data_IF_437953244436
#
_entry.id   IF_437953244436
#
_cell.length_a   1.000
_cell.length_b   1.000
_cell.length_c   1.000
_cell.angle_alpha   90.00
_cell.angle_beta   90.00
_cell.angle_gamma   90.00
#
_symmetry.space_group_name_H-M   'P 1'
#
loop_
_entity.id
_entity.type
_entity.pdbx_description
1 polymer ?
#
# COMPACT_ATOMS: atom_id res chain seq x y z
N UNK A 1 -23.60 14.85 19.37
CA UNK A 1 -23.13 13.80 20.54
C UNK A 1 -21.80 13.99 19.90
N UNK A 2 -20.50 14.99 20.67
CA UNK A 2 -19.85 14.72 20.54
C UNK A 2 -18.85 13.14 20.60
N UNK A 3 -18.16 12.27 19.63
CA UNK A 3 -18.03 11.38 20.37
C UNK A 3 -16.16 11.71 20.64
N UNK A 4 -15.43 11.58 22.09
CA UNK A 4 -14.63 11.26 22.33
C UNK A 4 -13.88 10.41 21.96
N UNK A 5 -12.66 10.31 21.17
CA UNK A 5 -11.64 9.25 21.15
C UNK A 5 -10.22 9.89 21.66
N UNK A 6 -9.47 8.51 21.85
CA UNK A 6 -7.92 8.80 22.01
C UNK A 6 -7.01 8.90 20.81
N UNK A 7 -7.42 7.92 20.18
CA UNK A 7 -6.76 8.35 18.67
C UNK A 7 -7.72 8.50 17.64
N UNK A 8 -7.65 9.73 16.75
CA UNK A 8 -8.46 9.74 15.31
C UNK A 8 -6.97 9.52 14.53
N UNK A 9 -7.58 8.92 13.52
CA UNK A 9 -7.03 8.46 12.02
C UNK A 9 -7.54 9.55 11.06
N UNK A 10 -7.10 9.84 10.56
CA UNK A 10 -7.48 10.58 8.79
C UNK A 10 -6.95 9.49 7.94
N UNK A 11 -7.76 9.27 6.78
CA UNK A 11 -7.35 8.06 5.95
C UNK A 11 -7.17 6.87 6.28
N UNK A 12 -7.44 5.96 5.43
CA UNK A 12 -7.51 4.42 5.94
C UNK A 12 -6.38 3.77 4.85
N UNK A 13 -5.68 5.10 4.23
CA UNK A 13 -4.43 4.10 3.42
C UNK A 13 -3.58 3.44 3.84
N UNK A 14 -2.34 3.12 3.19
CA UNK A 14 -1.39 2.61 4.02
C UNK A 14 -0.34 2.94 5.32
N UNK A 15 -0.74 4.47 5.45
CA UNK A 15 0.13 5.13 6.81
C UNK A 15 -1.23 4.40 7.96
N UNK A 16 -2.27 4.81 7.65
CA UNK A 16 -3.43 4.97 8.66
C UNK A 16 -4.10 3.35 8.48
N UNK A 17 -3.72 2.38 8.10
CA UNK A 17 -3.81 1.01 8.38
C UNK A 17 -2.53 0.61 9.21
N UNK A 18 -1.31 1.05 9.24
CA UNK A 18 -0.31 0.47 9.78
C UNK A 18 -0.32 1.49 11.19
N UNK A 19 -1.30 2.77 11.34
CA UNK A 19 -1.26 3.20 12.72
C UNK A 19 -2.05 2.54 13.27
N UNK A 20 -3.21 1.96 12.98
CA UNK A 20 -4.71 1.62 13.22
C UNK A 20 -3.98 0.47 14.25
N UNK A 21 -3.03 -0.79 12.95
CA UNK A 21 -2.78 -2.08 13.63
C UNK A 21 -1.34 -1.62 14.91
N UNK A 22 -0.90 -0.61 14.54
CA UNK A 22 0.01 -0.78 15.56
C UNK A 22 -0.53 -0.80 16.87
N UNK A 23 -1.88 0.20 16.58
CA UNK A 23 -1.91 0.59 18.14
C UNK A 23 -3.34 -0.39 18.73
N UNK A 24 -3.77 -1.20 17.83
CA UNK A 24 -5.14 -2.22 17.97
C UNK A 24 -4.59 -3.13 19.35
N UNK A 25 -3.89 -3.27 19.76
CA UNK A 25 -3.88 -4.08 21.22
C UNK A 25 -3.71 -3.14 22.19
N UNK A 26 -3.42 -1.40 21.99
CA UNK A 26 -3.71 -1.13 23.10
C UNK A 26 -4.98 -0.87 23.60
N UNK A 27 -5.45 -0.20 24.86
CA UNK A 27 -7.01 -0.11 25.39
C UNK A 27 -7.63 0.91 24.95
N UNK A 28 -6.73 2.09 23.97
CA UNK A 28 -7.90 3.11 23.82
C UNK A 28 -8.19 3.11 22.49
N UNK A 29 -9.38 3.79 22.41
CA UNK A 29 -11.15 4.25 21.52
C UNK A 29 -10.02 4.68 20.25
N UNK A 30 -9.89 4.22 19.61
CA UNK A 30 -9.10 4.28 17.87
C UNK A 30 -10.40 4.47 16.89
N UNK A 31 -10.55 5.52 16.10
CA UNK A 31 -10.98 5.57 15.11
C UNK A 31 -10.72 6.20 13.71
N UNK A 32 -10.59 5.36 12.85
CA UNK A 32 -10.33 5.78 11.37
C UNK A 32 -11.56 7.02 10.81
N UNK A 33 -11.79 7.99 9.78
CA UNK A 33 -12.36 8.31 9.10
C UNK A 33 -11.94 8.45 7.67
N UNK A 34 -12.79 7.69 6.85
CA UNK A 34 -11.84 7.52 5.72
C UNK A 34 -13.09 7.72 4.57
N UNK A 35 -12.68 8.72 3.60
CA UNK A 35 -13.71 9.85 2.68
C UNK A 35 -14.60 8.49 1.69
N UNK A 36 -13.98 7.01 1.49
CA UNK A 36 -13.87 6.08 0.52
C UNK A 36 -15.12 5.61 1.01
N UNK A 37 -15.17 3.91 0.60
CA UNK A 37 -15.94 3.21 0.83
C UNK A 37 -15.36 1.58 0.62
N UNK A 38 -16.24 0.76 0.97
CA UNK A 38 -14.85 -0.80 0.79
C UNK A 38 -15.28 -0.84 -0.47
N UNK A 39 -14.72 -1.32 -0.98
CA UNK A 39 -14.34 -1.92 -2.82
C UNK A 39 -14.54 -3.73 -2.46
N UNK A 40 -15.78 -3.90 -3.05
CA UNK A 40 -15.83 -5.35 -3.33
C UNK A 40 -15.08 -6.37 -4.43
N UNK A 41 -14.83 -7.31 -4.14
CA UNK A 41 -14.10 -8.43 -4.95
C UNK A 41 -14.61 -8.14 -6.50
N UNK A 42 -16.27 -8.31 -6.02
CA UNK A 42 -17.35 -8.20 -7.60
C UNK A 42 -16.41 -6.86 -8.77
N UNK A 43 -16.21 -6.11 -7.88
CA UNK A 43 -15.73 -4.55 -8.11
C UNK A 43 -14.81 -4.16 -9.27
N UNK A 44 -13.84 -4.79 -9.33
CA UNK A 44 -12.70 -5.36 -9.45
C UNK A 44 -12.60 -4.74 -11.03
N UNK A 45 -12.22 -4.70 -12.12
CA UNK A 45 -12.01 -4.41 -13.61
C UNK A 45 -11.66 -6.08 -13.88
N UNK A 46 -10.54 -6.79 -13.40
CA UNK A 46 -10.10 -7.94 -13.46
C UNK A 46 -10.70 -8.69 -13.84
N UNK A 47 -12.25 -9.48 -13.07
CA UNK A 47 -13.33 -9.98 -13.50
C UNK A 47 -13.98 -9.75 -14.89
N UNK A 48 -13.89 -8.88 -15.75
CA UNK A 48 -14.36 -8.15 -16.88
C UNK A 48 -14.02 -8.52 -17.98
N UNK A 49 -14.82 -8.28 -19.23
CA UNK A 49 -13.73 -8.40 -20.68
C UNK A 49 -12.95 -7.06 -20.81
N UNK A 50 -13.62 -6.39 -20.65
CA UNK A 50 -13.34 -4.80 -21.20
C UNK A 50 -12.67 -4.50 -19.75
N UNK A 51 -11.75 -4.88 -19.14
CA UNK A 51 -11.07 -4.30 -17.85
C UNK A 51 -9.82 -2.88 -18.46
N UNK A 52 -9.35 -2.78 -19.72
CA UNK A 52 -8.63 -1.92 -19.73
C UNK A 52 -9.49 -0.45 -19.93
N UNK A 53 -10.55 -0.37 -20.43
CA UNK A 53 -11.51 1.02 -20.24
C UNK A 53 -12.07 1.56 -19.08
N UNK A 54 -11.91 0.27 -18.45
CA UNK A 54 -12.19 0.77 -16.62
C UNK A 54 -10.87 1.53 -16.12
N UNK A 55 -10.04 0.95 -16.69
CA UNK A 55 -8.70 1.70 -15.84
C UNK A 55 -8.39 3.26 -17.16
N UNK A 56 -9.40 3.91 -17.29
CA UNK A 56 -9.69 4.84 -17.74
C UNK A 56 -10.71 5.51 -17.59
N UNK A 57 -11.90 5.20 -16.72
CA UNK A 57 -13.34 5.83 -16.43
C UNK A 57 -13.19 5.06 -14.44
N UNK A 58 -13.73 4.43 -14.27
CA UNK A 58 -13.90 4.09 -12.94
C UNK A 58 -12.98 3.36 -11.82
N UNK A 59 -12.07 3.19 -12.90
CA UNK A 59 -10.74 2.10 -12.05
C UNK A 59 -9.55 3.47 -12.17
N UNK A 60 -10.03 4.51 -12.94
CA UNK A 60 -8.73 4.85 -13.31
C UNK A 60 -7.81 5.40 -12.15
N UNK A 61 -6.16 5.95 -12.23
CA UNK A 61 -6.02 6.40 -10.90
C UNK A 61 -5.82 7.69 -10.93
N UNK A 62 -6.08 8.72 -11.77
CA UNK A 62 -6.77 10.00 -11.36
C UNK A 62 -8.08 10.15 -11.20
N UNK A 63 -8.33 10.92 -10.00
CA UNK A 63 -9.76 10.89 -9.37
C UNK A 63 -10.40 11.99 -10.68
N UNK A 64 -10.16 12.86 -10.85
CA UNK A 64 -10.43 14.01 -11.73
C UNK A 64 -10.79 13.11 -12.99
N UNK A 65 -10.17 11.92 -13.06
CA UNK A 65 -10.96 11.16 -14.58
C UNK A 65 -11.92 10.16 -14.08
N UNK A 66 -11.91 9.56 -12.64
CA UNK A 66 -13.13 8.32 -12.25
C UNK A 66 -14.09 8.62 -11.70
N UNK A 67 -14.35 10.07 -11.53
CA UNK A 67 -15.79 10.80 -11.70
C UNK A 67 -16.48 9.08 -10.72
N UNK A 68 -16.10 8.68 -9.87
CA UNK A 68 -16.98 7.88 -8.60
C UNK A 68 -17.88 9.23 -7.69
N UNK A 69 -18.60 8.72 -7.32
CA UNK A 69 -19.68 9.58 -6.11
C UNK A 69 -18.71 10.03 -4.74
N UNK A 70 -18.10 8.85 -4.34
CA UNK A 70 -16.62 9.48 -3.54
C UNK A 70 -15.27 10.16 -3.51
N UNK A 71 -15.71 10.54 -5.56
CA UNK A 71 -14.56 11.06 -5.27
C UNK A 71 -14.57 12.82 -5.62
N UNK A 72 -13.93 14.00 -5.47
CA UNK A 72 -13.89 14.99 -5.92
C UNK A 72 -12.56 15.40 -6.81
N UNK A 73 -13.17 16.52 -7.38
CA UNK A 73 -12.09 17.25 -8.22
C UNK A 73 -10.80 17.53 -7.47
N UNK A 74 -9.90 17.56 -8.03
CA UNK A 74 -8.38 17.74 -7.10
C UNK A 74 -7.94 19.03 -8.24
N UNK A 75 -7.09 20.33 -7.74
CA UNK A 75 -7.00 20.98 -8.44
C UNK A 75 -5.49 21.04 -8.71
N UNK A 76 -5.13 20.66 -8.95
CA UNK A 76 -3.67 20.38 -9.98
C UNK A 76 -3.24 21.49 -10.58
N UNK A 77 -3.92 22.44 -10.98
CA UNK A 77 -3.50 23.48 -12.35
C UNK A 77 -2.50 24.01 -11.93
N UNK A 78 -1.57 24.41 -10.98
CA UNK A 78 -0.52 24.61 -10.79
C UNK A 78 0.49 23.85 -10.14
N UNK A 79 -0.10 22.46 -10.37
CA UNK A 79 1.10 21.54 -9.81
C UNK A 79 1.98 21.25 -11.00
N UNK A 80 3.26 20.95 -10.83
CA UNK A 80 4.33 20.13 -12.06
C UNK A 80 3.97 18.43 -11.72
N UNK A 81 3.09 18.23 -11.17
CA UNK A 81 2.78 16.48 -10.58
C UNK A 81 1.11 16.50 -10.87
N UNK A 82 0.36 15.53 -11.25
CA UNK A 82 -0.31 15.13 -11.22
C UNK A 82 -1.01 13.97 -10.07
N UNK A 83 -1.81 14.40 -9.38
CA UNK A 83 -2.16 14.02 -8.41
C UNK A 83 -2.92 12.07 -9.14
N UNK A 84 -2.10 11.09 -8.52
CA UNK A 84 -2.94 9.77 -8.30
C UNK A 84 -3.28 9.30 -7.11
N UNK A 85 -4.59 8.62 -7.19
CA UNK A 85 -4.58 8.31 -5.81
C UNK A 85 -5.69 7.28 -6.10
N UNK A 86 -6.06 6.19 -4.64
CA UNK A 86 -7.36 6.26 -4.46
C UNK A 86 -8.64 6.06 -3.68
N UNK A 87 -9.86 6.49 -3.71
CA UNK A 87 -10.51 7.14 -2.52
C UNK A 87 -11.12 5.39 -2.25
N UNK A 88 -11.26 5.20 -1.17
CA UNK A 88 -11.66 4.03 -0.31
C UNK A 88 -10.87 3.29 0.75
N UNK A 89 -11.73 2.67 1.35
CA UNK A 89 -10.78 1.31 2.19
C UNK A 89 -9.29 0.89 1.76
N UNK A 90 -8.09 1.17 2.13
CA UNK A 90 -6.99 0.55 1.52
C UNK A 90 -6.39 1.74 1.06
N UNK A 91 -6.81 2.59 0.69
CA UNK A 91 -5.96 3.62 -0.25
C UNK A 91 -5.32 3.32 -1.74
N UNK A 92 -4.74 4.08 -2.24
CA UNK A 92 -3.95 3.84 -3.10
C UNK A 92 -3.05 2.44 -3.28
N UNK A 93 -3.45 1.41 -1.61
CA UNK A 93 -2.44 0.53 -2.34
C UNK A 93 -3.35 -0.72 -2.95
N UNK A 94 -4.80 -0.57 -2.94
CA UNK A 94 -5.35 -0.64 -3.92
C UNK A 94 -5.05 -0.91 -5.14
N UNK A 95 -4.60 0.11 -6.07
CA UNK A 95 -4.22 0.53 -7.17
C UNK A 95 -2.77 0.41 -7.95
N UNK A 96 -1.71 -0.99 -7.25
CA UNK A 96 -0.60 -0.68 -7.74
C UNK A 96 -0.24 -2.10 -8.26
N UNK A 97 1.06 -1.87 -8.56
CA UNK A 97 1.63 -3.17 -9.71
C UNK A 97 1.91 -4.63 -8.67
N UNK A 98 1.89 -4.21 -7.13
CA UNK A 98 2.35 -5.05 -6.14
C UNK A 98 4.09 -5.41 -6.26
N UNK A 99 4.67 -4.41 -6.78
CA UNK A 99 5.91 -4.18 -6.41
C UNK A 99 6.70 -3.80 -5.52
N UNK A 100 7.21 -4.37 -4.58
CA UNK A 100 7.57 -4.03 -3.12
C UNK A 100 8.89 -4.57 -2.50
N UNK A 101 9.86 -4.06 -3.29
CA UNK A 101 11.05 -3.84 -2.92
C UNK A 101 11.18 -3.10 -1.40
N UNK A 102 12.30 -3.50 -0.60
CA UNK A 102 12.69 -2.56 0.77
C UNK A 102 13.87 -1.81 -0.09
N UNK A 103 13.99 -0.35 0.85
CA UNK A 103 14.75 0.81 0.60
C UNK A 103 16.10 0.13 0.76
N UNK A 104 16.98 0.78 -0.05
CA UNK A 104 18.33 0.12 0.16
C UNK A 104 19.25 0.80 1.07
N UNK A 105 19.92 0.78 2.35
CA UNK A 105 20.86 1.27 3.08
C UNK A 105 20.94 2.27 2.50
N UNK A 106 22.03 2.93 1.22
CA UNK A 106 21.93 4.00 0.46
C UNK A 106 20.94 4.70 0.49
N UNK A 107 20.00 4.90 0.17
CA UNK A 107 18.43 5.34 0.32
C UNK A 107 18.34 6.17 1.56
N UNK A 108 19.34 5.88 2.57
CA UNK A 108 18.31 6.78 3.74
C UNK A 108 19.88 7.68 3.81
N UNK A 109 20.99 7.51 3.00
CA UNK A 109 22.04 8.68 3.21
C UNK A 109 22.56 9.11 1.50
N UNK A 110 21.39 10.00 0.80
CA UNK A 110 21.23 10.46 -0.49
C UNK A 110 22.20 11.40 -0.40
N UNK A 111 21.84 12.66 0.77
CA UNK A 111 21.89 13.89 1.17
C UNK A 111 24.40 13.32 0.89
N UNK A 112 24.74 12.70 1.89
CA UNK A 112 26.04 12.29 2.29
C UNK A 112 27.07 11.51 0.63
N UNK A 113 25.97 10.85 0.14
CA UNK A 113 26.88 9.62 -0.97
C UNK A 113 26.65 10.74 -2.03
N UNK A 114 25.39 11.21 -2.99
CA UNK A 114 25.01 12.03 -4.06
C UNK A 114 25.03 13.23 -4.15
N UNK A 115 24.85 14.21 -2.30
CA UNK A 115 25.27 15.39 -2.78
C UNK A 115 23.60 16.49 -3.12
N UNK A 116 22.42 15.42 -3.09
CA UNK A 116 21.42 15.77 -3.33
C UNK A 116 20.03 15.68 -2.24
N UNK A 117 18.73 16.22 -1.56
CA UNK A 117 18.24 16.07 -1.23
C UNK A 117 18.88 16.15 -0.12
N UNK A 118 18.17 15.52 0.96
CA UNK A 118 18.66 15.19 2.60
C UNK A 118 19.10 13.77 3.19
N UNK A 119 19.87 13.22 4.05
CA UNK A 119 19.51 12.10 4.66
C UNK A 119 18.87 11.80 5.37
N UNK A 120 17.76 10.63 5.60
CA UNK A 120 17.10 10.20 6.79
C UNK A 120 17.35 10.35 8.23
N UNK A 121 16.65 11.41 9.04
CA UNK A 121 16.79 10.83 10.72
C UNK A 121 16.95 9.24 11.11
N UNK A 122 16.91 8.34 9.97
CA UNK A 122 17.06 7.17 10.96
C UNK A 122 17.83 6.39 9.58
N UNK A 123 18.27 5.30 10.10
CA UNK A 123 18.86 4.00 9.26
C UNK A 123 17.98 3.10 8.57
N UNK A 124 18.91 2.17 8.09
CA UNK A 124 18.12 1.00 7.39
C UNK A 124 17.87 0.16 9.15
N UNK A 125 18.81 -0.17 9.51
CA UNK A 125 19.33 -1.25 10.65
C UNK A 125 18.05 -0.71 11.67
N UNK A 126 17.50 0.65 11.90
CA UNK A 126 16.41 0.82 12.72
C UNK A 126 14.85 0.93 12.12
N UNK A 127 15.19 0.56 11.18
CA UNK A 127 13.61 0.13 10.20
C UNK A 127 13.60 -1.41 10.11
N UNK A 128 14.59 -1.88 9.96
CA UNK A 128 14.73 -3.70 9.51
C UNK A 128 13.74 -4.31 10.31
N UNK A 129 13.49 -4.14 11.53
CA UNK A 129 12.16 -5.28 11.95
C UNK A 129 10.91 -4.83 11.64
N UNK A 130 10.52 -3.32 11.24
CA UNK A 130 9.30 -3.06 10.74
C UNK A 130 9.28 -3.35 9.19
N UNK A 131 10.22 -3.51 8.04
CA UNK A 131 10.27 -3.84 6.81
C UNK A 131 9.74 -5.52 7.11
N UNK A 132 10.38 -6.57 8.04
CA UNK A 132 10.16 -7.92 7.94
C UNK A 132 9.12 -7.96 8.29
N UNK A 133 8.25 -7.09 9.58
CA UNK A 133 6.58 -6.78 9.84
C UNK A 133 5.92 -6.68 8.68
N UNK A 134 5.96 -5.76 8.23
CA UNK A 134 5.45 -4.93 6.94
C UNK A 134 5.56 -6.76 5.85
N UNK A 135 6.82 -6.97 5.38
CA UNK A 135 6.86 -8.35 4.44
C UNK A 135 6.05 -9.19 5.04
N UNK A 136 5.63 -10.06 6.09
CA UNK A 136 4.92 -10.26 6.93
C UNK A 136 3.28 -10.18 6.64
N UNK A 137 2.87 -9.00 7.44
CA UNK A 137 1.80 -8.76 7.28
C UNK A 137 1.32 -8.51 5.83
N UNK A 138 2.24 -8.30 4.87
CA UNK A 138 1.59 -8.02 3.10
C UNK A 138 1.95 -9.20 2.85
N UNK A 139 2.15 -10.28 2.89
CA UNK A 139 2.96 -11.52 2.41
C UNK A 139 3.74 -10.85 1.48
N UNK A 140 5.19 -10.83 1.67
CA UNK A 140 5.73 -10.64 0.47
C UNK A 140 5.79 -12.03 -0.39
N UNK A 141 6.12 -11.62 -1.43
CA UNK A 141 7.03 -13.13 -2.34
C UNK A 141 8.01 -12.57 -2.98
N UNK A 142 9.21 -13.08 -2.43
CA UNK A 142 10.35 -12.97 -3.29
C UNK A 142 11.50 -14.33 -2.89
N UNK A 143 12.87 -13.85 -3.28
CA UNK A 143 13.85 -14.62 -2.95
C UNK A 143 15.01 -14.27 -2.12
N UNK A 144 15.41 -15.14 -1.15
CA UNK A 144 16.32 -14.37 -0.23
C UNK A 144 17.70 -14.67 -0.85
N UNK A 145 18.84 -13.90 0.00
CA UNK A 145 20.19 -14.34 -0.47
C UNK A 145 20.55 -12.99 -1.37
N UNK A 146 19.85 -12.34 -1.93
CA UNK A 146 20.26 -11.18 -2.87
C UNK A 146 21.48 -10.18 -2.20
N UNK A 147 22.57 -10.29 -2.92
CA UNK A 147 24.13 -9.41 -2.23
C UNK A 147 23.80 -8.38 -2.29
N UNK A 148 22.98 -7.55 -2.90
CA UNK A 148 22.51 -5.80 -3.27
C UNK A 148 21.42 -5.28 -2.18
N UNK A 149 20.99 -6.26 -1.22
CA UNK A 149 20.58 -5.77 -0.05
C UNK A 149 21.15 -6.19 1.33
N UNK A 150 20.45 -6.28 2.78
CA UNK A 150 21.18 -6.46 4.01
C UNK A 150 20.50 -8.03 4.06
N UNK A 151 20.22 -9.21 4.56
CA UNK A 151 19.52 -10.45 4.62
C UNK A 151 18.09 -10.03 5.19
N UNK A 152 17.50 -10.86 4.25
CA UNK A 152 15.99 -10.96 4.30
C UNK A 152 15.66 -11.99 3.71
N UNK A 153 14.25 -12.60 4.76
CA UNK A 153 13.59 -13.55 4.49
C UNK A 153 11.88 -13.64 4.12
N UNK A 154 11.99 -13.60 2.98
CA UNK A 154 10.50 -13.32 2.42
C UNK A 154 9.20 -14.76 2.75
N UNK A 155 8.05 -13.94 3.14
CA UNK A 155 7.46 -15.10 3.71
C UNK A 155 7.50 -16.52 2.35
N UNK A 156 7.41 -15.70 1.21
CA UNK A 156 6.26 -16.59 0.06
C UNK A 156 7.90 -16.57 -0.92
N UNK A 157 7.77 -17.67 -1.56
CA UNK A 157 8.91 -18.08 -3.25
C UNK A 157 8.33 -16.53 -3.66
N UNK A 158 9.62 -16.52 -4.77
CA UNK A 158 8.98 -15.33 -5.75
C UNK A 158 8.23 -15.89 -6.45
N UNK A 159 8.02 -14.89 -7.50
CA UNK A 159 7.03 -15.21 -8.83
C UNK A 159 7.86 -15.81 -9.63
N UNK A 160 7.50 -17.10 -10.58
CA UNK A 160 7.83 -17.80 -11.26
C UNK A 160 8.54 -16.96 -12.67
N UNK A 161 9.52 -16.78 -12.87
CA UNK A 161 9.59 -15.66 -13.71
C UNK A 161 9.78 -15.72 -15.28
N UNK A 162 8.78 -17.22 -15.27
CA UNK A 162 8.54 -17.82 -16.51
C UNK A 162 9.28 -17.81 -18.03
N UNK A 163 9.10 -18.49 -19.33
CA UNK A 163 10.52 -18.24 -20.21
C UNK A 163 10.99 -17.16 -20.29
N UNK A 164 10.25 -16.03 -20.54
CA UNK A 164 10.93 -14.83 -20.58
C UNK A 164 12.29 -14.12 -19.59
N UNK A 165 11.44 -13.80 -18.53
CA UNK A 165 12.38 -13.71 -17.35
C UNK A 165 13.74 -15.17 -17.22
N UNK A 166 13.47 -16.17 -17.32
CA UNK A 166 14.51 -16.74 -17.31
C UNK A 166 15.45 -16.54 -18.28
N UNK A 167 15.37 -16.69 -19.73
CA UNK A 167 15.82 -16.16 -20.92
C UNK A 167 16.61 -14.84 -20.43
N UNK A 168 16.06 -13.99 -20.03
CA UNK A 168 16.95 -12.49 -19.25
C UNK A 168 17.84 -12.67 -18.52
N UNK A 169 17.64 -13.98 -17.26
CA UNK A 169 18.68 -13.96 -16.05
C UNK A 169 19.67 -14.81 -16.62
N UNK A 170 19.64 -15.81 -18.12
CA UNK A 170 20.87 -15.94 -18.81
C UNK A 170 21.80 -15.21 -19.35
N UNK A 171 20.83 -14.11 -19.69
CA UNK A 171 21.90 -12.95 -20.51
C UNK A 171 22.38 -11.86 -19.76
N UNK A 172 21.86 -11.94 -18.65
CA UNK A 172 22.88 -11.37 -17.57
C UNK A 172 23.55 -11.23 -16.41
N UNK A 173 23.27 -13.08 -16.61
CA UNK A 173 24.53 -14.07 -15.72
C UNK A 173 25.68 -14.38 -17.23
N UNK A 174 26.08 -14.41 -18.15
CA UNK A 174 26.47 -14.35 -19.44
C UNK A 174 27.44 -12.75 -19.60
N UNK A 175 26.81 -11.91 -18.99
CA UNK A 175 27.12 -10.16 -19.03
C UNK A 175 28.10 -9.98 -17.65
N UNK A 176 27.43 -10.94 -16.82
CA UNK A 176 28.26 -10.67 -15.36
C UNK A 176 27.41 -9.80 -14.34
N UNK A 177 26.38 -9.44 -14.88
CA UNK A 177 25.38 -8.57 -14.15
C UNK A 177 24.39 -8.93 -13.47
N UNK A 178 24.52 -8.13 -12.42
CA UNK A 178 23.52 -8.84 -10.73
C UNK A 178 21.93 -8.16 -11.59
N UNK A 179 21.49 -9.68 -11.23
CA UNK A 179 20.12 -9.62 -11.38
C UNK A 179 19.26 -10.11 -10.20
N UNK A 180 18.14 -9.93 -9.69
CA UNK A 180 17.16 -10.93 -8.84
C UNK A 180 15.49 -10.60 -8.94
N UNK A 181 15.23 -11.63 -8.34
CA UNK A 181 13.66 -11.64 -8.66
C UNK A 181 13.11 -10.27 -8.20
N UNK A 182 12.11 -9.67 -8.22
CA UNK A 182 11.62 -8.69 -7.63
C UNK A 182 11.04 -9.20 -6.38
N UNK A 183 10.96 -8.57 -5.65
CA UNK A 183 10.02 -8.91 -4.18
C UNK A 183 8.77 -7.84 -4.75
N UNK A 184 7.26 -8.93 -4.32
CA UNK A 184 6.11 -8.32 -4.60
C UNK A 184 5.31 -9.06 -3.62
N UNK A 185 4.14 -8.24 -3.49
CA UNK A 185 2.97 -8.41 -2.40
C UNK A 185 1.76 -9.50 -2.87
N UNK A 186 2.35 -10.43 -4.05
CA UNK A 186 1.48 -11.38 -4.45
C UNK A 186 1.48 -12.56 -4.30
N UNK A 187 0.61 -13.41 -3.62
CA UNK A 187 0.57 -14.52 -2.82
C UNK A 187 0.98 -15.56 -4.32
N UNK A 188 2.07 -16.46 -4.03
CA UNK A 188 2.38 -17.56 -4.66
C UNK A 188 2.21 -18.96 -4.11
N UNK A 189 2.05 -18.97 -2.88
CA UNK A 189 1.60 -20.14 -2.33
C UNK A 189 -0.16 -19.56 -1.98
N UNK A 190 -0.83 -20.21 -1.34
CA UNK A 190 -1.82 -19.76 0.14
C UNK A 190 -0.95 -18.98 1.24
N UNK A 191 -1.79 -17.71 1.74
CA UNK A 191 -1.22 -17.26 2.86
C UNK A 191 -2.06 -16.58 3.34
N UNK A 192 -2.04 -16.66 4.46
CA UNK A 192 -3.13 -15.83 6.10
C UNK A 192 -4.47 -15.69 4.87
N UNK A 193 -4.94 -16.81 4.63
CA UNK A 193 -6.65 -16.82 4.13
C UNK A 193 -6.48 -15.78 2.65
N UNK A 194 -5.81 -15.95 1.60
CA UNK A 194 -5.48 -15.38 0.49
C UNK A 194 -5.16 -16.46 -0.36
N UNK A 195 -5.95 -16.52 -1.35
CA UNK A 195 -5.15 -17.79 -2.22
C UNK A 195 -4.33 -17.68 -3.19
N UNK A 196 -3.44 -18.65 -3.57
CA UNK A 196 -2.31 -18.46 -4.24
C UNK A 196 -2.76 -17.47 -5.90
N UNK A 197 -2.33 -16.88 -6.44
CA UNK A 197 -2.55 -15.79 -7.74
C UNK A 197 -2.60 -16.77 -8.87
N UNK A 198 -3.74 -16.88 -9.50
CA UNK A 198 -4.16 -17.47 -10.66
C UNK A 198 -3.81 -16.80 -11.97
N UNK A 199 -3.19 -15.88 -12.42
CA UNK A 199 -2.89 -14.83 -13.20
C UNK A 199 -4.08 -14.14 -13.95
N UNK A 200 -5.33 -14.01 -12.57
CA UNK A 200 -6.39 -12.80 -13.52
C UNK A 200 -6.09 -12.22 -14.57
N UNK A 201 -4.76 -11.61 -14.51
CA UNK A 201 -4.28 -10.40 -15.42
C UNK A 201 -3.88 -9.26 -14.50
N UNK A 202 -4.30 -7.88 -14.77
CA UNK A 202 -3.18 -6.74 -14.89
C UNK A 202 -3.45 -6.77 -13.10
N UNK A 203 -2.41 -6.56 -11.60
CA UNK A 203 -2.83 -5.90 -10.93
C UNK A 203 -3.10 -4.37 -10.75
N UNK A 204 -2.63 -3.86 -11.24
CA UNK A 204 -2.68 -1.86 -11.14
C UNK A 204 -4.47 -1.74 -10.75
N UNK A 205 -5.59 -1.91 -11.61
CA UNK A 205 -6.77 -1.66 -10.81
C UNK A 205 -7.31 -2.73 -9.84
N UNK A 206 -6.32 -3.22 -8.81
CA UNK A 206 -7.34 -3.88 -8.24
C UNK A 206 -6.90 -5.35 -8.08
N UNK A 207 -7.35 -6.40 -7.06
CA UNK A 207 -7.19 -7.83 -7.64
C UNK A 207 -8.50 -8.48 -6.62
N UNK A 208 -9.66 -9.01 -8.26
CA UNK A 208 -10.57 -9.48 -7.88
C UNK A 208 -10.39 -10.91 -6.79
N UNK A 209 -8.98 -11.53 -7.03
CA UNK A 209 -9.07 -12.90 -6.28
C UNK A 209 -8.47 -12.66 -4.58
N UNK A 210 -8.25 -11.20 -4.61
CA UNK A 210 -7.07 -11.03 -3.13
C UNK A 210 -6.09 -11.56 -3.12
N UNK A 211 -5.61 -11.74 -4.42
CA UNK A 211 -3.87 -12.58 -4.09
C UNK A 211 -2.62 -11.31 -4.07
N UNK A 212 -3.42 -10.27 -5.24
CA UNK A 212 -2.48 -9.41 -4.20
C UNK A 212 -2.71 -8.55 -3.10
N UNK A 213 -2.18 -8.57 -2.10
CA UNK A 213 -2.22 -7.92 -0.67
C UNK A 213 -2.16 -6.30 -1.33
N UNK A 214 -3.17 -5.76 -0.34
CA UNK A 214 -3.77 -4.22 -0.45
C UNK A 214 -4.11 -4.23 1.42
N UNK A 215 -4.04 -3.07 1.81
CA UNK A 215 -4.09 -2.98 3.57
C UNK A 215 -5.36 -3.10 3.50
N UNK A 216 -6.59 -2.98 2.96
CA UNK A 216 -8.25 -3.43 3.21
C UNK A 216 -8.13 -5.03 3.44
N UNK A 217 -7.73 -5.80 2.57
CA UNK A 217 -7.42 -7.35 3.25
C UNK A 217 -6.01 -7.99 4.14
N UNK A 218 -5.41 -7.07 4.30
CA UNK A 218 -4.72 -7.21 5.56
C UNK A 218 -4.17 -6.66 6.51
N UNK A 219 -3.95 -5.09 6.76
CA UNK A 219 -3.81 -4.35 7.72
C UNK A 219 -5.11 -4.36 8.47
N UNK A 220 -5.90 -3.37 7.70
CA UNK A 220 -7.34 -3.65 8.15
C UNK A 220 -8.49 -4.68 8.89
N UNK A 221 -8.07 -5.59 8.26
CA UNK A 221 -8.64 -6.98 9.24
C UNK A 221 -8.79 -6.96 10.29
N UNK A 222 -7.21 -7.08 10.70
CA UNK A 222 -6.86 -7.02 11.75
C UNK A 222 -7.01 -5.88 12.81
N UNK A 223 -7.11 -4.68 12.62
CA UNK A 223 -7.28 -3.77 13.22
C UNK A 223 -8.46 -3.72 13.75
N UNK A 224 -9.32 -4.26 12.42
CA UNK A 224 -10.94 -4.21 13.07
C UNK A 224 -11.03 -5.15 14.29
N UNK A 225 -10.40 -6.24 14.10
CA UNK A 225 -11.07 -7.25 15.15
C UNK A 225 -10.89 -7.30 16.34
N UNK A 226 -9.51 -6.46 16.92
CA UNK A 226 -8.81 -5.88 17.61
C UNK A 226 -9.26 -4.70 18.42
N UNK A 227 -10.76 -4.28 17.37
CA UNK A 227 -11.71 -3.23 17.96
C UNK A 227 -11.00 -1.72 17.71
N UNK A 228 -10.63 -1.52 16.76
CA UNK A 228 -10.20 -0.01 15.54
C UNK A 228 -11.55 -0.15 14.98
N UNK A 229 -12.19 1.38 15.15
CA UNK A 229 -13.66 1.59 14.79
C UNK A 229 -12.86 2.05 13.08
N UNK A 230 -13.47 1.34 12.01
CA UNK A 230 -13.37 2.09 10.98
C UNK A 230 -14.78 2.99 9.94
N UNK A 231 -14.50 3.99 9.77
CA UNK A 231 -15.77 4.87 9.46
C UNK A 231 -15.93 5.26 8.00
N UNK A 232 -16.23 4.65 7.03
CA UNK A 232 -16.52 4.70 5.74
C UNK A 232 -17.57 6.18 5.79
N UNK A 233 -17.31 6.28 3.98
CA UNK A 233 -18.08 7.85 3.78
C UNK A 233 -18.02 8.84 4.72
N UNK A 234 -16.87 9.20 5.34
CA UNK A 234 -16.41 10.90 6.30
C UNK A 234 -15.17 10.88 6.11
N UNK A 235 -15.50 12.15 5.51
CA UNK A 235 -14.58 13.21 4.87
C UNK A 235 -14.02 14.15 5.52
N UNK A 236 -13.46 14.00 6.13
CA UNK A 236 -12.51 15.24 6.77
C UNK A 236 -12.66 16.49 6.06
N UNK A 237 -13.18 17.53 6.63
CA UNK A 237 -13.11 19.06 5.90
C UNK A 237 -12.03 19.95 6.69
N UNK A 238 -12.18 19.70 7.77
CA UNK A 238 -10.85 20.84 9.06
C UNK A 238 -10.64 19.57 9.92
N UNK A 239 -9.32 19.98 10.60
CA UNK A 239 -9.01 19.39 11.82
C UNK A 239 -9.20 21.02 12.29
N UNK A 240 -10.08 20.71 13.70
CA UNK A 240 -9.83 21.83 14.59
C UNK A 240 -9.16 21.93 15.92
N UNK A 241 -9.16 22.85 16.53
CA UNK A 241 -7.33 23.48 17.07
C UNK A 241 -8.09 24.41 18.53
N UNK A 242 -7.69 24.08 19.31
CA UNK A 242 -8.09 24.86 20.91
C UNK A 242 -6.88 26.12 20.81
N UNK A 243 -7.73 27.10 22.12
CA UNK A 243 -6.86 28.34 22.00
C UNK A 243 -5.41 28.40 22.11
N UNK A 244 -4.45 26.81 22.58
CA UNK A 244 -3.37 26.53 22.37
C UNK A 244 -2.68 26.12 20.83
N UNK A 245 -3.72 26.06 19.93
CA UNK A 245 -3.32 25.65 18.59
C UNK A 245 -2.94 24.10 18.51
N UNK A 246 -3.77 23.21 19.85
CA UNK A 246 -3.78 21.74 19.37
C UNK A 246 -4.65 21.51 19.61
N UNK A 247 -4.69 19.92 18.10
CA UNK A 247 -5.49 19.46 17.54
C UNK A 247 -6.77 18.99 18.65
N UNK A 248 -8.19 19.55 18.56
CA UNK A 248 -9.16 18.81 19.09
C UNK A 248 -10.15 18.39 19.08
N UNK A 249 -10.27 17.87 17.54
CA UNK A 249 -11.25 17.32 16.96
C UNK A 249 -11.09 17.10 15.20
N UNK A 250 -11.71 17.14 14.45
CA UNK A 250 -12.11 17.40 13.41
C UNK A 250 -13.65 17.71 12.94
N UNK A 251 -14.00 18.12 11.67
CA UNK A 251 -15.34 18.08 11.13
C UNK A 251 -15.26 16.98 9.80
N UNK A 252 -16.37 16.32 9.75
CA UNK A 252 -16.49 15.33 8.56
C UNK A 252 -17.98 15.31 8.23
#
# INVERSE_FOLDING_TARGET
MLDKVDVLIIGSGASGAAVAWSLADTKMHIVCLEQGDWVKSSDYPTNGRDWEARLFSDFAINPNRRARPTDYPINDANSPIKVVNFNGVGGSTIMYTAHFPRLHPSDFKVRTLDGVADDWPVDYATLEPFFAENDRMMGVSGLAGDPAYPPKQPPMPPIPLGKSGARFGQAMNQLGWHWWPSDTTIATTDYEGRGRCINLGHCTPGCAQGAKASTDITYWPHAIRAGVELRTLCRVREITTDEHGMASGVIY
#
